data_IF_566516138412
#
_entry.id   IF_566516138412
#
_cell.length_a   1.000
_cell.length_b   1.000
_cell.length_c   1.000
_cell.angle_alpha   90.00
_cell.angle_beta   90.00
_cell.angle_gamma   90.00
#
_symmetry.space_group_name_H-M   'P 1'
#
loop_
_entity.id
_entity.type
_entity.pdbx_description
1 polymer ?
#
# COMPACT_ATOMS: atom_id res chain seq x y z
N UNK A 1 -7.99 14.21 -4.02
CA UNK A 1 -7.58 13.66 -2.67
C UNK A 1 -5.99 13.39 -2.92
N UNK A 2 -4.98 13.94 -1.85
CA UNK A 2 -3.86 13.90 -1.71
C UNK A 2 -3.23 12.68 -1.12
N UNK A 3 -2.20 11.90 -1.74
CA UNK A 3 -1.60 10.62 -1.61
C UNK A 3 -0.03 11.04 -1.10
N UNK A 4 0.53 10.82 -0.41
CA UNK A 4 1.42 10.73 0.35
C UNK A 4 2.41 9.90 0.23
N UNK A 5 3.37 9.54 0.05
CA UNK A 5 3.89 8.36 0.49
C UNK A 5 5.08 8.87 1.50
N UNK A 6 5.10 7.49 2.35
CA UNK A 6 6.30 7.91 3.79
C UNK A 6 6.78 6.85 3.88
N UNK A 7 6.98 6.00 2.83
CA UNK A 7 8.14 4.91 2.76
C UNK A 7 7.85 3.48 2.76
N UNK A 8 8.04 2.68 1.92
CA UNK A 8 8.09 1.16 1.75
C UNK A 8 6.71 1.42 1.50
N UNK A 9 5.44 0.94 1.98
CA UNK A 9 3.95 0.92 1.78
C UNK A 9 3.36 1.91 2.77
N UNK A 10 3.88 2.82 3.35
CA UNK A 10 3.26 3.74 4.04
C UNK A 10 2.80 4.65 3.88
N UNK A 11 1.76 4.96 3.55
CA UNK A 11 1.11 5.84 3.01
C UNK A 11 -0.01 6.84 3.84
N UNK A 12 -0.16 7.60 4.05
CA UNK A 12 -0.92 9.25 3.89
C UNK A 12 -1.58 9.68 3.43
N UNK A 13 -3.23 8.98 3.29
CA UNK A 13 -4.37 9.59 1.76
C UNK A 13 -4.78 10.82 2.87
N UNK A 14 -5.03 11.84 2.42
CA UNK A 14 -5.97 13.48 2.73
C UNK A 14 -6.85 13.51 1.48
N UNK A 15 -7.96 13.80 1.97
CA UNK A 15 -9.26 14.31 1.61
C UNK A 15 -9.39 16.00 1.97
N UNK A 16 -10.53 16.85 1.81
CA UNK A 16 -10.99 18.32 2.49
C UNK A 16 -11.20 18.02 3.85
N UNK A 17 -12.09 17.03 4.13
CA UNK A 17 -12.74 16.67 5.82
C UNK A 17 -11.75 15.68 6.58
N UNK A 18 -10.96 14.94 6.00
CA UNK A 18 -10.43 13.70 6.51
C UNK A 18 -9.20 13.40 6.24
N UNK A 19 -8.15 12.09 7.06
CA UNK A 19 -6.87 11.90 6.75
C UNK A 19 -6.82 10.42 7.43
N UNK A 20 -6.54 9.02 6.76
CA UNK A 20 -6.94 7.87 6.82
C UNK A 20 -5.29 7.81 6.65
N UNK A 21 -4.42 6.65 7.18
CA UNK A 21 -2.89 6.17 7.40
C UNK A 21 -2.92 4.53 6.78
N UNK A 22 -2.29 4.08 5.71
CA UNK A 22 -2.02 3.11 5.45
C UNK A 22 -0.68 2.28 5.45
N UNK A 23 -0.97 0.84 6.35
CA UNK A 23 0.29 0.34 6.19
C UNK A 23 1.64 1.47 7.01
N UNK A 24 1.42 1.66 8.04
CA UNK A 24 2.36 2.92 9.20
C UNK A 24 3.42 2.05 9.67
N UNK A 25 4.90 2.41 8.94
CA UNK A 25 5.90 1.77 8.88
C UNK A 25 7.34 2.85 9.41
N UNK A 26 7.46 3.18 10.62
CA UNK A 26 8.67 3.82 10.49
C UNK A 26 10.02 3.91 11.43
N UNK A 27 10.34 2.62 11.56
CA UNK A 27 11.14 2.38 12.02
C UNK A 27 12.27 2.37 11.16
N UNK A 28 13.46 2.61 11.32
CA UNK A 28 14.96 2.45 10.57
C UNK A 28 16.03 1.51 10.40
N UNK A 29 15.36 0.75 11.59
CA UNK A 29 16.61 -0.29 11.61
C UNK A 29 15.64 -1.73 11.09
N UNK A 30 14.33 -2.15 10.85
CA UNK A 30 13.93 -3.09 10.40
C UNK A 30 14.38 -4.29 11.11
N UNK A 31 14.50 -5.58 10.90
CA UNK A 31 14.52 -6.87 12.01
C UNK A 31 15.75 -8.07 11.76
N UNK A 32 15.55 -8.93 12.27
CA UNK A 32 16.87 -9.40 12.39
C UNK A 32 17.56 -9.91 10.34
N UNK A 33 16.28 -9.99 9.50
CA UNK A 33 16.71 -10.37 8.48
C UNK A 33 16.32 -9.60 7.62
N UNK A 34 15.11 -8.11 7.69
CA UNK A 34 15.59 -7.27 6.87
C UNK A 34 16.06 -5.86 6.74
N UNK A 35 16.42 -5.17 6.43
CA UNK A 35 16.79 -3.61 6.97
C UNK A 35 16.29 -2.59 6.30
N UNK A 36 15.62 -1.18 6.57
CA UNK A 36 15.38 -0.12 5.66
C UNK A 36 16.64 0.24 4.74
N UNK A 37 16.11 0.56 4.07
CA UNK A 37 17.53 1.35 2.97
C UNK A 37 17.15 2.77 3.22
N UNK A 38 15.76 3.42 3.74
CA UNK A 38 15.99 5.16 3.48
C UNK A 38 15.53 5.60 5.15
N UNK A 39 15.23 6.50 5.31
CA UNK A 39 15.54 7.27 6.93
C UNK A 39 13.67 8.14 6.68
N UNK A 40 13.48 7.35 7.40
CA UNK A 40 11.54 8.12 7.54
C UNK A 40 11.14 8.14 8.83
N UNK A 41 12.14 8.08 9.94
CA UNK A 41 11.72 8.19 11.17
C UNK A 41 11.34 9.72 12.04
N UNK A 42 11.60 10.40 10.93
CA UNK A 42 10.45 11.74 11.05
C UNK A 42 9.41 12.54 10.82
N UNK A 43 8.87 11.58 9.74
CA UNK A 43 7.40 11.40 9.30
C UNK A 43 6.63 11.28 10.15
N UNK A 44 6.38 10.32 10.85
CA UNK A 44 5.75 10.12 12.15
C UNK A 44 5.17 10.85 12.98
N UNK A 45 6.23 11.99 13.36
CA UNK A 45 6.47 13.10 14.37
C UNK A 45 5.24 14.18 13.93
N UNK A 46 4.91 14.38 12.74
CA UNK A 46 4.21 15.05 11.92
C UNK A 46 2.75 14.58 12.01
N UNK A 47 2.41 13.64 11.79
CA UNK A 47 0.93 13.33 11.73
C UNK A 47 0.44 12.88 13.60
N UNK A 48 -0.34 14.53 13.87
CA UNK A 48 -0.84 14.41 15.00
C UNK A 48 -2.23 13.99 14.95
N UNK A 49 -3.03 13.91 14.07
CA UNK A 49 -4.25 13.35 14.22
C UNK A 49 -4.91 12.06 12.86
N UNK A 50 -5.82 11.26 13.25
CA UNK A 50 -5.85 10.39 11.87
C UNK A 50 -7.83 9.99 12.24
N UNK A 51 -8.81 10.07 11.33
CA UNK A 51 -9.70 9.09 11.53
C UNK A 51 -9.77 7.88 10.96
N UNK A 52 -8.51 7.44 10.73
CA UNK A 52 -8.25 5.71 10.84
C UNK A 52 -7.08 5.27 10.57
N UNK A 53 -6.81 3.98 11.13
CA UNK A 53 -5.48 3.33 10.42
C UNK A 53 -5.95 2.41 9.60
N UNK A 54 -5.02 1.51 7.98
CA UNK A 54 -5.91 0.61 7.67
C UNK A 54 -4.64 -0.34 7.47
N UNK A 55 -4.33 -1.63 7.68
CA UNK A 55 -3.70 -2.42 7.83
C UNK A 55 -3.84 -3.64 6.68
N UNK A 56 -3.21 -3.75 5.53
CA UNK A 56 -3.19 -4.60 4.67
C UNK A 56 -2.67 -6.09 5.10
N UNK A 57 -1.79 -6.15 6.32
CA UNK A 57 -1.25 -7.18 7.20
C UNK A 57 -0.65 -7.31 8.27
N UNK A 58 -0.49 -8.13 8.74
CA UNK A 58 0.90 -7.77 10.36
C UNK A 58 2.21 -8.06 10.04
N UNK A 59 2.64 -8.05 8.89
CA UNK A 59 3.97 -8.27 9.03
C UNK A 59 4.79 -6.73 9.42
N UNK A 60 6.20 -7.31 9.72
CA UNK A 60 6.73 -5.84 10.86
C UNK A 60 7.07 -4.72 9.96
N UNK A 61 7.17 -4.60 8.38
CA UNK A 61 7.33 -3.65 7.28
C UNK A 61 6.01 -2.76 7.24
N UNK A 62 4.63 -3.45 7.82
CA UNK A 62 3.65 -3.14 7.37
C UNK A 62 2.76 -2.05 8.43
N UNK A 63 3.53 -2.15 10.21
CA UNK A 63 2.57 -2.42 11.05
C UNK A 63 3.66 -1.94 12.17
N UNK A 64 4.04 -0.50 12.39
CA UNK A 64 4.69 0.20 13.56
C UNK A 64 4.09 0.53 14.51
N UNK A 65 4.55 -0.91 15.78
CA UNK A 65 3.30 -0.44 17.01
C UNK A 65 3.41 0.41 18.08
N UNK A 66 4.89 1.29 17.63
CA UNK A 66 4.91 2.39 18.62
C UNK A 66 3.92 3.53 17.87
N UNK A 67 3.78 3.25 16.33
CA UNK A 67 2.93 3.68 16.06
C UNK A 67 1.49 3.93 16.22
N UNK A 68 0.77 2.39 15.97
CA UNK A 68 -0.19 2.45 16.80
C UNK A 68 -0.75 2.37 17.91
N UNK A 69 0.04 2.27 18.94
CA UNK A 69 0.19 2.27 20.15
C UNK A 69 -0.17 4.39 20.42
N UNK A 70 0.25 4.99 19.21
CA UNK A 70 -0.22 6.33 19.50
C UNK A 70 -1.59 6.98 19.58
N UNK A 71 -2.00 5.72 18.40
CA UNK A 71 -3.51 5.84 17.60
C UNK A 71 -3.97 5.02 18.14
N UNK A 72 -4.11 4.21 18.92
CA UNK A 72 -5.10 3.14 19.65
C UNK A 72 -6.56 3.84 20.49
N UNK A 73 -6.00 4.47 20.73
CA UNK A 73 -6.99 4.84 21.96
C UNK A 73 -7.26 6.34 20.64
N UNK A 74 -7.37 6.67 19.68
CA UNK A 74 -7.45 8.52 19.08
C UNK A 74 -8.42 7.95 17.56
N UNK A 75 -8.07 7.11 17.23
CA UNK A 75 -9.21 6.69 15.72
C UNK A 75 -8.77 4.81 15.54
N UNK A 76 -10.11 4.50 15.16
CA UNK A 76 -10.25 3.23 14.39
C UNK A 76 -9.05 2.54 13.56
N UNK A 77 -8.61 1.13 14.25
CA UNK A 77 -7.44 0.52 13.44
C UNK A 77 -7.92 -0.82 12.34
N UNK A 78 -8.38 -1.13 11.58
CA UNK A 78 -8.56 -1.93 10.44
C UNK A 78 -7.81 -2.84 10.67
N UNK A 79 -8.09 -4.26 10.32
CA UNK A 79 -6.75 -5.22 10.26
C UNK A 79 -7.76 -6.28 9.33
N UNK A 80 -6.97 -7.20 8.79
CA UNK A 80 -7.60 -8.61 8.35
C UNK A 80 -7.60 -9.35 9.28
N UNK A 81 -8.97 -10.41 9.12
CA UNK A 81 -9.68 -10.76 9.85
C UNK A 81 -8.53 -11.95 10.15
N UNK A 82 -8.41 -12.82 11.56
CA UNK A 82 -7.26 -13.55 12.30
C UNK A 82 -5.62 -12.74 11.89
N UNK A 83 -5.70 -11.38 12.25
CA UNK A 83 -3.95 -10.74 12.33
C UNK A 83 -4.19 -11.18 13.97
N UNK A 84 -3.85 -11.39 14.23
CA UNK A 84 -3.42 -12.31 15.25
C UNK A 84 -2.45 -11.24 16.02
N UNK A 85 -1.24 -10.78 15.62
CA UNK A 85 -0.62 -10.12 15.76
C UNK A 85 -1.14 -8.44 16.39
N UNK A 86 -2.57 -8.18 15.73
CA UNK A 86 -3.03 -6.84 16.03
C UNK A 86 -4.08 -6.60 17.31
N UNK A 87 -4.15 -7.96 17.48
CA UNK A 87 -5.33 -8.21 18.92
C UNK A 87 -4.75 -6.94 19.84
N UNK A 88 -3.84 -7.35 20.36
CA UNK A 88 -2.83 -5.82 20.99
C UNK A 88 -3.14 -4.19 20.57
N UNK A 89 -3.83 -4.15 19.61
CA UNK A 89 -4.12 -2.90 19.52
C UNK A 89 -5.63 -2.44 19.59
N UNK A 90 -6.74 -3.13 20.13
CA UNK A 90 -7.69 -3.67 20.00
C UNK A 90 -8.49 -3.30 18.22
N UNK A 91 -7.85 -3.76 17.31
CA UNK A 91 -8.33 -3.31 15.80
C UNK A 91 -9.29 -4.06 15.57
N UNK A 92 -10.34 -3.69 14.91
CA UNK A 92 -11.84 -3.72 14.26
C UNK A 92 -11.06 -4.44 13.00
N UNK A 93 -11.78 -6.08 12.91
CA UNK A 93 -11.20 -6.90 12.22
C UNK A 93 -12.34 -6.98 10.80
N UNK A 94 -11.63 -7.15 9.88
CA UNK A 94 -12.40 -7.07 8.00
C UNK A 94 -12.00 -8.14 7.69
N UNK A 95 -12.69 -8.33 6.55
CA UNK A 95 -12.57 -9.24 5.56
C UNK A 95 -12.97 -9.10 4.21
N UNK A 96 -12.46 -9.12 2.55
CA UNK A 96 -12.85 -9.29 1.30
C UNK A 96 -14.25 -9.18 1.35
N UNK A 97 -14.58 -7.96 0.69
CA UNK A 97 -16.01 -7.43 0.24
C UNK A 97 -16.60 -7.22 1.37
N UNK A 98 -16.37 -6.35 2.63
CA UNK A 98 -16.83 -5.55 3.33
C UNK A 98 -16.53 -3.82 2.60
N UNK A 99 -18.04 -3.21 2.45
CA UNK A 99 -17.32 -1.93 2.72
C UNK A 99 -17.40 -1.01 4.11
N UNK A 100 -16.97 0.13 4.18
CA UNK A 100 -16.99 0.85 5.17
C UNK A 100 -16.98 2.54 4.89
N UNK A 101 -17.46 3.57 5.38
CA UNK A 101 -17.29 4.94 5.42
C UNK A 101 -16.02 5.23 6.81
N UNK A 102 -14.87 6.32 6.36
CA UNK A 102 -13.89 7.18 7.09
C UNK A 102 -14.31 8.21 6.60
N UNK A 103 -14.77 9.12 7.28
CA UNK A 103 -15.14 10.43 6.66
C UNK A 103 -15.60 10.65 5.41
N UNK A 104 -14.95 11.03 4.27
CA UNK A 104 -15.21 11.21 2.81
C UNK A 104 -14.63 10.09 2.10
N UNK A 105 -14.05 8.99 3.01
CA UNK A 105 -13.34 7.93 1.96
C UNK A 105 -14.58 6.50 2.20
N UNK A 106 -15.27 5.98 0.92
CA UNK A 106 -15.37 4.48 1.01
C UNK A 106 -14.68 4.26 0.48
N UNK A 107 -14.78 3.02 1.76
CA UNK A 107 -13.49 1.95 1.61
C UNK A 107 -14.06 0.63 1.20
N UNK A 108 -13.57 -0.47 0.22
CA UNK A 108 -14.03 -1.25 -0.29
C UNK A 108 -12.93 -2.55 0.08
N UNK A 109 -13.13 -3.53 0.95
CA UNK A 109 -12.04 -4.69 1.25
C UNK A 109 -12.24 -5.07 0.16
N UNK A 110 -10.70 -5.53 -0.56
CA UNK A 110 -10.69 -6.43 -2.19
C UNK A 110 -9.70 -7.60 -1.31
N UNK A 111 -9.71 -8.67 -1.99
CA UNK A 111 -8.52 -9.42 -2.02
C UNK A 111 -7.34 -9.81 -1.97
N UNK A 112 -6.65 -9.42 -1.02
CA UNK A 112 -4.64 -10.13 -1.66
C UNK A 112 -4.11 -11.44 -1.30
N UNK A 113 -3.74 -11.74 -2.07
CA UNK A 113 -2.37 -12.93 -2.53
C UNK A 113 -1.70 -13.01 -1.25
N UNK A 114 -1.37 -13.41 -0.27
CA UNK A 114 0.08 -13.11 0.36
C UNK A 114 0.28 -14.78 2.00
N UNK A 115 1.23 -14.63 1.85
CA UNK A 115 1.68 -15.65 3.17
C UNK A 115 1.41 -15.72 4.07
N UNK A 116 0.07 -14.53 4.76
CA UNK A 116 -0.57 -14.68 5.99
C UNK A 116 -1.50 -13.64 5.71
N UNK A 117 -2.70 -13.92 6.65
CA UNK A 117 -3.85 -12.95 6.52
C UNK A 117 -3.67 -11.50 5.83
N UNK A 118 -3.92 -11.32 4.15
CA UNK A 118 -4.03 -9.95 3.82
C UNK A 118 -5.40 -9.36 3.11
N UNK A 119 -5.52 -8.20 2.90
CA UNK A 119 -6.42 -7.36 2.11
C UNK A 119 -5.60 -6.23 1.80
N UNK A 120 -6.63 -6.42 0.30
CA UNK A 120 -6.50 -5.02 -0.39
C UNK A 120 -7.26 -4.02 -0.11
N UNK A 121 -7.20 -2.84 -0.81
CA UNK A 121 -8.47 -1.73 -0.51
C UNK A 121 -8.79 -1.14 -1.95
N UNK A 122 -10.16 -0.49 -2.08
CA UNK A 122 -10.45 0.36 -3.13
C UNK A 122 -10.91 1.34 -2.04
N UNK A 123 -10.21 2.67 -2.32
CA UNK A 123 -10.05 3.59 -1.76
C UNK A 123 -10.91 4.97 -2.28
N UNK A 124 -12.34 5.05 -2.44
CA UNK A 124 -13.06 6.18 -3.31
C UNK A 124 -12.86 7.64 -2.67
N UNK A 125 -12.43 8.92 -3.00
CA UNK A 125 -12.79 10.33 -2.48
C UNK A 125 -12.52 10.90 -3.42
N UNK A 126 -13.02 12.07 -3.35
CA UNK A 126 -12.78 13.09 -4.03
C UNK A 126 -12.94 12.72 -5.83
N UNK A 127 -13.80 12.63 -6.58
CA UNK A 127 -13.90 11.64 -7.39
C UNK A 127 -12.90 10.76 -8.35
N UNK A 128 -12.37 10.41 -7.17
CA UNK A 128 -10.83 9.62 -7.64
C UNK A 128 -10.69 8.12 -6.95
N UNK A 129 -10.52 7.07 -7.46
CA UNK A 129 -10.49 5.63 -7.32
C UNK A 129 -8.75 5.14 -6.96
N UNK A 130 -8.55 4.69 -6.26
CA UNK A 130 -7.43 4.21 -5.72
C UNK A 130 -7.54 2.93 -5.32
N UNK A 131 -6.46 2.33 -5.66
CA UNK A 131 -6.56 0.54 -5.58
C UNK A 131 -4.92 0.98 -4.72
N UNK A 132 -4.81 0.12 -3.60
CA UNK A 132 -3.94 -0.13 -2.50
C UNK A 132 -3.73 -1.66 -2.48
N UNK A 133 -2.84 -2.16 -3.34
CA UNK A 133 -2.71 -3.90 -3.22
C UNK A 133 -2.38 -4.36 -2.13
N UNK A 134 -1.84 -3.61 -0.77
CA UNK A 134 -0.56 -4.07 0.11
C UNK A 134 0.44 -4.77 -0.19
N UNK A 135 0.70 -6.22 0.51
CA UNK A 135 1.26 -6.72 -0.06
C UNK A 135 0.85 -8.13 -0.85
N UNK A 136 0.83 -8.04 -2.04
CA UNK A 136 -0.09 -9.67 -2.85
C UNK A 136 0.81 -10.20 -3.77
N UNK A 137 0.99 -11.16 -4.10
CA UNK A 137 1.12 -11.78 -5.14
C UNK A 137 0.12 -11.54 -6.78
N UNK A 138 0.35 -11.47 -7.96
CA UNK A 138 -0.65 -10.97 -8.72
C UNK A 138 -1.82 -12.85 -9.13
N UNK A 139 -2.49 -12.16 -9.23
CA UNK A 139 -3.75 -13.11 -9.06
C UNK A 139 -4.85 -13.09 -10.17
N UNK A 140 -5.52 -14.04 -10.67
CA UNK A 140 -6.69 -14.15 -11.30
C UNK A 140 -8.04 -13.00 -10.82
N UNK A 141 -7.84 -13.00 -9.82
CA UNK A 141 -8.78 -12.10 -8.71
C UNK A 141 -9.07 -10.49 -9.47
N UNK A 142 -7.71 -9.93 -9.44
CA UNK A 142 -7.09 -8.64 -9.91
C UNK A 142 -8.12 -8.65 -11.50
N UNK A 143 -8.61 -9.17 -11.99
CA UNK A 143 -9.52 -9.18 -12.89
C UNK A 143 -10.85 -8.96 -12.95
N UNK A 144 -11.38 -8.97 -12.02
CA UNK A 144 -12.66 -8.78 -11.22
C UNK A 144 -12.96 -7.66 -10.63
N UNK A 145 -11.76 -6.92 -10.05
CA UNK A 145 -11.31 -5.33 -9.68
C UNK A 145 -12.38 -4.78 -10.65
N UNK A 146 -11.48 -4.62 -11.70
CA UNK A 146 -12.38 -3.63 -12.60
C UNK A 146 -13.45 -3.64 -13.36
N UNK A 147 -14.19 -4.86 -12.93
CA UNK A 147 -15.83 -5.01 -13.22
C UNK A 147 -16.77 -4.05 -12.44
N UNK A 148 -16.40 -4.16 -11.16
CA UNK A 148 -17.38 -3.10 -9.92
C UNK A 148 -16.29 -1.98 -9.50
N UNK A 149 -15.24 -1.83 -9.62
CA UNK A 149 -14.49 -0.29 -9.71
C UNK A 149 -13.66 0.06 -10.57
N UNK A 150 -14.21 0.90 -11.41
CA UNK A 150 -12.85 1.34 -12.57
C UNK A 150 -11.55 2.17 -11.63
N UNK A 151 -10.63 1.82 -11.94
CA UNK A 151 -9.12 2.02 -11.01
C UNK A 151 -8.79 3.40 -11.91
N UNK A 152 -8.44 4.68 -11.14
CA UNK A 152 -7.85 5.91 -11.63
C UNK A 152 -5.80 5.41 -11.17
N UNK A 153 -5.91 5.33 -9.79
CA UNK A 153 -4.50 4.91 -9.44
C UNK A 153 -4.36 3.60 -8.83
N UNK A 154 -3.30 2.93 -9.37
CA UNK A 154 -3.12 1.63 -8.52
C UNK A 154 -1.51 1.86 -7.71
N UNK A 155 -1.24 1.84 -6.46
CA UNK A 155 -0.03 1.45 -5.89
C UNK A 155 0.25 -0.07 -5.30
N UNK A 156 0.99 -0.68 -6.45
CA UNK A 156 1.68 -1.67 -6.50
C UNK A 156 3.11 -2.14 -5.83
N UNK A 157 3.13 -3.15 -4.77
CA UNK A 157 4.58 -3.77 -4.50
C UNK A 157 4.94 -3.92 -5.80
N UNK A 158 6.62 -3.42 -6.01
CA UNK A 158 7.02 -3.75 -7.42
C UNK A 158 8.54 -4.59 -7.12
N UNK A 159 8.81 -4.66 -5.98
CA UNK A 159 10.22 -5.49 -5.50
C UNK A 159 9.73 -6.95 -5.11
N UNK A 160 10.82 -7.64 -6.19
CA UNK A 160 10.94 -9.20 -5.71
C UNK A 160 12.00 -9.55 -4.45
N UNK A 161 11.68 -10.47 -3.74
CA UNK A 161 12.20 -11.16 -2.75
C UNK A 161 12.69 -12.89 -3.42
N UNK A 162 13.95 -13.27 -2.92
CA UNK A 162 13.75 -14.49 -2.49
C UNK A 162 13.58 -15.48 -1.14
N UNK A 163 12.68 -15.71 -0.83
CA UNK A 163 11.73 -16.63 -1.50
C UNK A 163 10.80 -15.09 -2.21
N UNK A 164 10.03 -14.91 -3.14
CA UNK A 164 9.11 -14.41 -3.48
C UNK A 164 8.16 -13.84 -2.19
N UNK A 165 7.80 -12.95 -1.45
CA UNK A 165 6.79 -12.38 -0.94
C UNK A 165 6.08 -11.48 -1.54
N UNK A 166 6.24 -10.87 -2.55
CA UNK A 166 5.40 -9.86 -3.39
C UNK A 166 5.58 -10.12 -4.90
N UNK A 167 4.35 -9.48 -6.04
CA UNK A 167 4.37 -10.05 -7.19
C UNK A 167 5.17 -9.31 -7.70
N UNK A 168 6.30 -8.72 -7.31
CA UNK A 168 7.15 -8.25 -8.48
C UNK A 168 7.31 -7.13 -9.53
N UNK A 169 7.81 -7.28 -10.59
CA UNK A 169 7.78 -6.05 -11.73
C UNK A 169 7.05 -6.96 -12.55
N UNK A 170 7.53 -8.22 -12.80
CA UNK A 170 6.65 -8.86 -13.58
C UNK A 170 5.06 -9.34 -13.44
N UNK A 171 4.94 -9.48 -11.93
CA UNK A 171 3.35 -9.42 -11.85
C UNK A 171 2.89 -8.22 -11.61
N UNK A 172 3.53 -6.84 -11.24
CA UNK A 172 2.80 -5.81 -11.26
C UNK A 172 2.41 -5.24 -12.43
N UNK A 173 3.40 -5.86 -13.46
CA UNK A 173 3.04 -5.77 -15.64
C UNK A 173 1.44 -7.03 -15.58
N UNK A 174 1.80 -7.76 -15.24
CA UNK A 174 0.02 -8.44 -15.09
C UNK A 174 -0.99 -8.00 -14.62
N UNK A 175 -0.75 -7.27 -13.19
CA UNK A 175 -1.40 -6.66 -12.94
C UNK A 175 -2.26 -5.08 -13.75
N UNK A 176 -1.55 -4.52 -14.09
CA UNK A 176 -1.97 -3.18 -15.31
C UNK A 176 -2.51 -3.59 -16.02
N UNK A 177 -2.24 -4.69 -16.87
CA UNK A 177 -2.91 -4.96 -17.36
C UNK A 177 -4.52 -5.57 -17.55
N UNK A 178 -4.87 -6.43 -16.54
CA UNK A 178 -6.31 -6.56 -15.56
C UNK A 178 -6.50 -5.38 -15.49
N UNK A 179 -6.15 -4.58 -14.27
CA UNK A 179 -6.79 -3.79 -13.73
C UNK A 179 -6.92 -2.11 -14.59
N UNK A 180 -5.68 -1.87 -15.35
CA UNK A 180 -6.17 -1.11 -16.68
C UNK A 180 -6.14 0.38 -15.35
N UNK A 181 -5.51 0.77 -14.83
CA UNK A 181 -5.16 1.73 -13.66
C UNK A 181 -4.92 3.33 -15.05
N UNK A 182 -5.28 4.80 -15.02
CA UNK A 182 -4.51 5.45 -15.69
C UNK A 182 -3.04 5.57 -14.92
N UNK A 183 -2.60 6.03 -13.65
CA UNK A 183 -1.83 5.70 -12.92
C UNK A 183 -1.36 4.35 -12.39
N UNK A 184 0.19 4.40 -12.59
CA UNK A 184 0.94 2.98 -11.43
C UNK A 184 1.82 4.15 -10.42
N UNK A 185 1.70 4.00 -9.49
CA UNK A 185 2.55 4.55 -8.24
C UNK A 185 3.33 3.44 -7.67
N UNK A 186 4.54 2.88 -7.77
CA UNK A 186 4.96 2.20 -7.26
C UNK A 186 5.28 2.00 -5.77
N UNK A 187 4.91 0.90 -4.78
CA UNK A 187 5.62 0.68 -3.54
C UNK A 187 6.55 -0.83 -3.70
N UNK A 188 6.97 -0.32 -1.89
CA UNK A 188 7.99 -1.46 -1.46
C UNK A 188 8.97 -1.46 -1.82
N UNK A 189 9.48 -0.69 -1.77
CA UNK A 189 11.13 -0.53 -2.66
C UNK A 189 12.09 -0.39 -1.25
N UNK A 190 11.43 0.16 -0.18
CA UNK A 190 12.48 0.80 0.51
C UNK A 190 13.08 -0.58 2.02
N UNK A 191 12.59 -1.51 1.83
CA UNK A 191 12.93 -2.56 2.55
C UNK A 191 13.66 -3.67 1.52
N UNK A 192 15.19 -4.12 2.18
CA UNK A 192 15.70 -5.15 1.95
C UNK A 192 16.59 -6.09 2.88
N UNK A 193 16.48 -7.46 2.27
CA UNK A 193 17.00 -8.39 2.97
C UNK A 193 18.78 -8.00 3.07
N UNK A 194 19.10 -8.35 4.17
CA UNK A 194 20.31 -8.32 4.50
C UNK A 194 21.49 -9.16 4.20
N UNK A 195 21.11 -10.41 3.34
CA UNK A 195 21.19 -11.16 2.29
C UNK A 195 21.52 -10.46 1.15
N UNK A 196 22.56 -10.02 0.32
CA UNK A 196 22.31 -9.32 -0.81
C UNK A 196 22.20 -10.18 -1.73
N UNK A 197 22.06 -11.49 -2.10
CA UNK A 197 21.21 -11.69 -3.16
C UNK A 197 20.00 -12.21 -3.24
N UNK A 198 19.27 -12.41 -1.71
CA UNK A 198 17.97 -12.18 -1.81
C UNK A 198 16.80 -11.46 -2.17
N UNK A 199 17.65 -10.38 -3.68
CA UNK A 199 16.48 -9.30 -3.35
C UNK A 199 16.86 -8.61 -4.56
N UNK A 200 16.18 -8.41 -5.74
CA UNK A 200 15.81 -7.72 -6.93
C UNK A 200 15.50 -6.58 -6.86
N UNK A 201 16.26 -5.44 -6.39
CA UNK A 201 16.21 -4.07 -7.01
C UNK A 201 15.74 -3.68 -8.26
N UNK A 202 14.39 -2.75 -8.26
CA UNK A 202 13.63 -3.04 -9.25
C UNK A 202 14.17 -1.65 -10.01
N UNK A 203 14.50 -1.48 -11.23
CA UNK A 203 14.76 0.33 -11.82
C UNK A 203 13.32 0.80 -12.29
N UNK A 204 13.10 1.87 -11.85
CA UNK A 204 11.77 2.60 -12.76
C UNK A 204 12.04 3.15 -13.69
N UNK A 205 12.67 3.06 -14.31
CA UNK A 205 13.45 3.86 -15.98
C UNK A 205 13.14 2.08 -16.76
N UNK A 206 14.18 1.15 -16.19
CA UNK A 206 13.21 -0.23 -16.67
C UNK A 206 11.70 -0.52 -16.73
N UNK A 207 11.06 -0.56 -15.43
CA UNK A 207 9.82 -0.72 -15.67
C UNK A 207 8.82 0.20 -16.36
N UNK A 208 9.25 1.37 -16.34
CA UNK A 208 8.53 2.32 -17.46
C UNK A 208 8.63 2.13 -19.07
N UNK A 209 9.66 1.53 -19.12
CA UNK A 209 9.95 1.21 -20.78
C UNK A 209 9.66 0.12 -20.90
N UNK A 210 9.20 -1.15 -19.98
CA UNK A 210 8.38 -2.05 -20.52
C UNK A 210 6.88 -1.59 -20.52
N UNK A 211 6.18 -0.57 -19.34
CA UNK A 211 4.82 -0.26 -19.80
C UNK A 211 4.65 0.18 -20.86
N UNK A 212 5.46 1.55 -21.89
CA UNK A 212 5.54 1.86 -23.08
C UNK A 212 5.52 0.53 -24.11
N UNK A 213 6.84 -0.39 -24.01
CA UNK A 213 6.76 -1.60 -24.82
C UNK A 213 5.74 -2.71 -25.00
N UNK A 214 5.10 -2.67 -24.11
CA UNK A 214 3.84 -3.07 -23.86
C UNK A 214 2.72 -2.47 -23.76
N UNK A 215 2.12 -1.24 -24.85
CA UNK A 215 1.27 -0.43 -24.97
C UNK A 215 0.56 -0.40 -24.11
N UNK A 216 0.13 -0.29 -22.59
CA UNK A 216 -0.21 -0.01 -21.50
C UNK A 216 -0.33 1.51 -21.30
N UNK A 217 -1.47 1.95 -21.44
CA UNK A 217 -1.98 3.19 -21.19
C UNK A 217 -1.65 3.59 -19.60
N UNK A 218 -0.80 3.16 -19.05
CA UNK A 218 -0.83 3.36 -17.84
C UNK A 218 0.14 4.29 -17.29
N UNK A 219 0.62 5.71 -16.97
CA UNK A 219 1.71 6.39 -16.44
C UNK A 219 1.96 6.22 -14.95
N UNK A 220 3.57 5.86 -15.08
CA UNK A 220 4.12 5.66 -14.03
C UNK A 220 4.79 6.66 -13.30
N UNK A 221 4.05 6.84 -11.88
CA UNK A 221 4.80 8.15 -11.12
C UNK A 221 5.39 7.50 -10.20
N UNK A 222 6.56 7.96 -10.19
CA UNK A 222 7.38 7.68 -8.91
C UNK A 222 7.50 8.37 -7.67
N UNK A 223 7.08 8.10 -6.76
CA UNK A 223 7.03 9.43 -5.76
C UNK A 223 8.16 8.72 -4.56
N UNK A 224 9.10 9.86 -4.32
CA UNK A 224 10.07 9.39 -3.21
C UNK A 224 9.29 9.55 -2.09
N UNK A 225 10.03 9.29 -0.84
CA UNK A 225 9.38 9.18 0.63
C UNK A 225 9.45 11.03 0.84
N UNK A 226 7.98 10.90 1.72
CA UNK A 226 7.61 12.77 2.04
C UNK A 226 6.81 12.93 0.66
N UNK A 227 7.26 12.78 -0.70
CA UNK A 227 6.41 13.25 -1.93
C UNK A 227 5.37 13.11 -1.47
N UNK A 228 4.35 13.95 -2.31
CA UNK A 228 2.45 13.81 -2.35
C UNK A 228 2.65 13.90 -4.05
N UNK A 229 1.34 13.12 -4.31
CA UNK A 229 0.31 13.63 -5.54
C UNK A 229 -0.31 13.76 -5.16
N UNK A 230 -1.10 14.82 -6.00
CA UNK A 230 -2.83 15.46 -5.55
C UNK A 230 -3.07 14.20 -7.27
N UNK A 231 -4.57 14.41 -6.92
CA UNK A 231 -5.85 13.24 -7.79
C UNK A 231 -6.26 13.97 -8.57
N UNK A 232 -6.14 15.71 -8.35
CA UNK A 232 -7.13 16.83 -8.69
C UNK A 232 -6.37 16.72 -10.65
N UNK A 233 -6.27 15.84 -11.09
CA UNK A 233 -5.82 16.02 -12.43
C UNK A 233 -7.09 16.33 -13.18
N UNK A 234 -7.28 17.81 -13.96
CA UNK A 234 -8.14 18.13 -14.92
C UNK A 234 -8.14 17.60 -16.13
#
# INVERSE_FOLDING_TARGET
MEIKLLGNCSVLLKSKKSQIMLDPYFSNSGNLLYKRTTNVSTYYKEIEHLDAILLSHSHFDHMDSKFLNKFKDKCTIYSPKWSLNTLMFKSKWIQKGQEFVVGDFLITVVQANHVCPAVGYIIKSEGATLYFAGDTYYGKFMKDIPREHAIDIAMLPITYYLPPMTMGESGALKSLKDLTPKILIPMHQDIAPRLPFAHTKVSISRLSDKILEQNLRTQLIHLKNGECFNTDIN
#
